data_IF_250501767265
#
_entry.id   IF_250501767265
#
_cell.length_a   1.000
_cell.length_b   1.000
_cell.length_c   1.000
_cell.angle_alpha   90.00
_cell.angle_beta   90.00
_cell.angle_gamma   90.00
#
_symmetry.space_group_name_H-M   'P 1'
#
loop_
_entity.id
_entity.type
_entity.pdbx_description
1 polymer ?
#
# COMPACT_ATOMS: atom_id res chain seq x y z
N UNK A 1 -13.86 18.99 -23.05
CA UNK A 1 -12.23 18.43 -22.68
C UNK A 1 -12.66 17.18 -22.65
N UNK A 2 -12.31 16.43 -23.60
CA UNK A 2 -12.42 14.77 -23.33
C UNK A 2 -10.87 14.56 -22.62
N UNK A 3 -11.00 13.76 -21.79
CA UNK A 3 -9.71 13.66 -21.46
C UNK A 3 -9.34 11.76 -21.96
N UNK A 4 -8.72 12.07 -23.10
CA UNK A 4 -8.63 10.64 -23.41
C UNK A 4 -7.29 9.88 -22.84
N UNK A 5 -8.06 9.23 -21.84
CA UNK A 5 -7.73 7.76 -21.06
C UNK A 5 -8.24 7.14 -21.60
N UNK A 6 -8.85 6.62 -22.99
CA UNK A 6 -9.92 5.63 -23.56
C UNK A 6 -9.00 4.73 -23.69
N UNK A 7 -7.87 3.68 -22.90
CA UNK A 7 -7.36 2.68 -23.57
C UNK A 7 -6.46 2.06 -22.57
N UNK A 8 -6.50 2.16 -21.56
CA UNK A 8 -5.94 1.28 -19.81
C UNK A 8 -7.19 1.11 -19.12
N UNK A 9 -7.53 0.08 -18.71
CA UNK A 9 -8.90 -0.74 -17.99
C UNK A 9 -8.04 0.06 -16.08
N UNK A 10 -8.91 0.46 -15.74
CA UNK A 10 -8.53 0.77 -14.19
C UNK A 10 -7.87 -0.20 -12.96
N UNK A 11 -7.04 0.16 -12.29
CA UNK A 11 -6.57 -1.13 -11.51
C UNK A 11 -7.64 -1.84 -11.04
N UNK A 12 -9.22 -1.38 -10.43
CA UNK A 12 -10.07 -1.90 -10.13
C UNK A 12 -10.96 -2.90 -11.21
N UNK A 13 -10.77 -2.56 -12.61
CA UNK A 13 -11.01 -3.50 -13.45
C UNK A 13 -9.54 -4.70 -13.78
N UNK A 14 -8.79 -4.29 -13.62
CA UNK A 14 -7.77 -5.37 -13.50
C UNK A 14 -8.16 -6.14 -12.87
N UNK A 15 -7.99 -5.84 -11.63
CA UNK A 15 -8.68 -7.01 -10.15
C UNK A 15 -9.72 -7.65 -10.71
N UNK A 16 -11.17 -6.83 -10.95
CA UNK A 16 -11.88 -7.81 -11.79
C UNK A 16 -11.59 -8.93 -12.96
N UNK A 17 -10.73 -8.62 -13.71
CA UNK A 17 -10.87 -8.95 -14.71
C UNK A 17 -9.96 -10.93 -14.45
N UNK A 18 -9.09 -10.49 -13.79
CA UNK A 18 -7.98 -11.25 -13.22
C UNK A 18 -8.95 -12.29 -11.73
N UNK A 19 -9.63 -12.01 -11.12
CA UNK A 19 -10.66 -12.75 -10.57
C UNK A 19 -11.80 -13.83 -11.38
N UNK A 20 -12.24 -13.16 -12.98
CA UNK A 20 -12.84 -13.83 -13.57
C UNK A 20 -11.36 -15.17 -14.00
N UNK A 21 -10.07 -14.54 -14.39
CA UNK A 21 -9.43 -15.42 -14.67
C UNK A 21 -9.43 -16.84 -14.04
N UNK A 22 -8.68 -16.53 -12.31
CA UNK A 22 -9.05 -17.41 -11.56
C UNK A 22 -10.36 -18.39 -11.29
N UNK A 23 -11.36 -17.77 -11.53
CA UNK A 23 -12.41 -18.56 -11.71
C UNK A 23 -12.99 -19.32 -12.82
N UNK A 24 -11.84 -19.47 -14.11
CA UNK A 24 -12.09 -20.38 -14.98
C UNK A 24 -10.97 -20.91 -14.90
N UNK A 25 -9.43 -20.90 -14.32
CA UNK A 25 -8.67 -21.72 -13.84
C UNK A 25 -8.91 -22.52 -13.28
N UNK A 26 -9.69 -22.23 -12.01
CA UNK A 26 -9.82 -23.11 -10.91
C UNK A 26 -9.12 -22.56 -10.06
N UNK A 27 -8.84 -22.18 -9.95
CA UNK A 27 -7.31 -21.30 -8.76
C UNK A 27 -8.30 -20.57 -7.44
N UNK A 28 -8.25 -21.38 -6.69
CA UNK A 28 -9.02 -21.68 -5.04
C UNK A 28 -8.62 -20.39 -4.51
N UNK A 29 -7.45 -20.50 -4.49
CA UNK A 29 -6.68 -19.15 -3.50
C UNK A 29 -6.78 -18.09 -4.13
N UNK A 30 -6.43 -17.68 -5.11
CA UNK A 30 -6.70 -16.36 -6.29
C UNK A 30 -8.14 -15.91 -6.06
N UNK A 31 -9.12 -16.82 -6.00
CA UNK A 31 -10.28 -16.03 -6.49
C UNK A 31 -10.49 -15.76 -4.77
N UNK A 32 -10.49 -16.74 -3.87
CA UNK A 32 -11.07 -16.27 -2.61
C UNK A 32 -10.02 -14.55 -2.41
N UNK A 33 -8.75 -15.01 -2.62
CA UNK A 33 -8.26 -13.40 -2.34
C UNK A 33 -8.71 -12.34 -2.77
N UNK A 34 -8.86 -12.60 -4.33
CA UNK A 34 -9.30 -11.52 -5.20
C UNK A 34 -10.72 -11.03 -4.46
N UNK A 35 -11.90 -12.17 -4.48
CA UNK A 35 -12.82 -11.91 -3.92
C UNK A 35 -12.75 -10.78 -2.71
N UNK A 36 -12.04 -11.51 -1.81
CA UNK A 36 -11.80 -10.37 -0.49
C UNK A 36 -11.68 -8.87 -0.96
N UNK A 37 -10.53 -8.73 -1.86
CA UNK A 37 -9.76 -7.42 -1.77
C UNK A 37 -11.05 -6.48 -2.61
N UNK A 38 -11.80 -7.36 -3.78
CA UNK A 38 -12.61 -6.05 -4.37
C UNK A 38 -13.86 -5.82 -3.29
N UNK A 39 -14.12 -6.77 -2.59
CA UNK A 39 -15.26 -6.30 -1.24
C UNK A 39 -14.41 -5.40 -0.26
N UNK A 40 -13.20 -5.20 0.44
CA UNK A 40 -12.65 -4.16 0.54
C UNK A 40 -12.53 -2.71 -0.13
N UNK A 41 -12.29 -2.97 -1.53
CA UNK A 41 -12.94 -1.76 -2.24
C UNK A 41 -14.01 -1.16 -2.56
N UNK A 42 -14.85 -2.16 -2.18
CA UNK A 42 -16.38 -1.76 -2.38
C UNK A 42 -16.65 -1.09 -0.70
N UNK A 43 -16.17 -1.32 0.80
CA UNK A 43 -16.48 -0.90 1.48
C UNK A 43 -15.67 0.67 1.67
N UNK A 44 -14.79 0.68 0.86
CA UNK A 44 -13.97 1.91 0.55
C UNK A 44 -15.02 2.70 -0.18
N UNK A 45 -15.41 2.51 -1.10
CA UNK A 45 -16.55 2.92 -1.93
C UNK A 45 -17.80 3.87 -1.51
N UNK A 46 -18.45 2.77 -0.38
CA UNK A 46 -19.25 3.54 0.57
C UNK A 46 -19.03 3.86 2.09
N UNK A 47 -18.09 3.92 2.17
CA UNK A 47 -17.73 4.40 3.51
C UNK A 47 -17.74 5.50 3.87
N UNK A 48 -18.47 6.62 3.67
CA UNK A 48 -18.64 7.95 3.60
C UNK A 48 -20.06 8.18 3.20
N UNK A 49 -21.33 7.27 3.32
CA UNK A 49 -22.39 7.37 3.07
C UNK A 49 -22.81 7.06 1.92
N UNK A 50 -22.08 8.04 0.39
CA UNK A 50 -22.59 7.82 -0.76
C UNK A 50 -21.31 7.19 -1.54
N UNK A 51 -21.64 6.43 -2.54
CA UNK A 51 -21.07 5.74 -3.20
C UNK A 51 -20.06 6.75 -4.18
N UNK A 52 -18.70 6.62 -3.78
CA UNK A 52 -17.45 7.10 -4.28
C UNK A 52 -16.33 6.51 -5.12
N UNK A 53 -16.34 6.79 -6.70
CA UNK A 53 -15.78 5.91 -7.62
C UNK A 53 -14.51 6.49 -6.69
N UNK A 54 -13.50 4.90 -6.73
CA UNK A 54 -12.00 5.03 -5.99
C UNK A 54 -11.31 5.34 -7.22
N UNK A 55 -10.31 6.29 -7.31
CA UNK A 55 -8.58 6.56 -8.06
C UNK A 55 -8.08 5.40 -8.18
N UNK A 56 -6.98 5.26 -9.15
CA UNK A 56 -6.31 3.76 -8.88
C UNK A 56 -5.66 4.26 -7.47
N UNK A 57 -4.74 5.51 -7.15
CA UNK A 57 -4.37 5.57 -6.39
C UNK A 57 -4.96 5.26 -4.96
N UNK A 58 -6.04 5.33 -4.77
CA UNK A 58 -6.91 5.05 -3.79
C UNK A 58 -7.20 3.77 -3.52
N UNK A 59 -7.28 2.88 -4.68
CA UNK A 59 -7.00 1.53 -4.72
C UNK A 59 -6.15 1.09 -4.26
N UNK A 60 -4.74 1.53 -4.67
CA UNK A 60 -3.49 0.97 -3.99
C UNK A 60 -3.41 1.22 -2.89
N UNK A 61 -4.34 2.42 -1.87
CA UNK A 61 -3.73 2.62 -0.70
C UNK A 61 -4.82 1.59 0.17
N UNK A 62 -6.17 0.94 -0.32
CA UNK A 62 -6.59 -0.62 0.21
C UNK A 62 -6.31 -1.41 0.12
N UNK A 63 -4.94 -1.63 -1.09
CA UNK A 63 -4.29 -2.77 -1.33
C UNK A 63 -3.18 -2.90 0.00
N UNK A 64 -2.32 -1.71 0.07
CA UNK A 64 -1.16 -1.65 1.45
C UNK A 64 -2.20 -2.02 2.84
N UNK A 65 -3.25 -1.34 2.89
CA UNK A 65 -3.52 -1.49 4.09
C UNK A 65 -4.23 -3.32 4.75
N UNK A 66 -4.63 -3.39 3.20
CA UNK A 66 -4.88 -5.57 3.14
C UNK A 66 -3.37 -5.96 3.59
N UNK A 67 -2.80 -5.92 2.90
CA UNK A 67 -1.33 -6.29 2.65
C UNK A 67 -1.27 -6.43 3.95
N UNK A 68 -1.00 -5.30 4.90
CA UNK A 68 -0.72 -4.95 6.39
C UNK A 68 -1.71 -5.30 7.34
N UNK A 69 -2.80 -5.43 7.32
CA UNK A 69 -3.62 -6.28 8.18
C UNK A 69 -3.30 -7.66 8.11
N UNK A 70 -3.00 -8.76 6.93
CA UNK A 70 -2.60 -9.83 6.56
C UNK A 70 -1.66 -10.16 7.53
N UNK A 71 -0.07 -9.27 6.94
CA UNK A 71 1.01 -9.58 7.80
C UNK A 71 0.91 -9.85 9.11
N UNK A 72 0.41 -8.78 9.99
CA UNK A 72 0.04 -8.61 11.34
C UNK A 72 -0.67 -10.00 11.51
N UNK A 73 -2.11 -10.46 10.97
CA UNK A 73 -2.43 -11.74 11.44
C UNK A 73 -1.31 -12.71 11.44
N UNK A 74 -0.79 -12.91 10.13
CA UNK A 74 0.52 -14.19 9.84
C UNK A 74 1.46 -14.13 10.85
N UNK A 75 2.35 -12.66 11.47
CA UNK A 75 2.88 -12.96 12.42
C UNK A 75 1.82 -13.67 14.29
N UNK A 76 1.03 -12.67 14.40
CA UNK A 76 0.00 -13.52 15.72
C UNK A 76 -0.35 -15.02 15.43
N UNK A 77 -0.54 -15.24 13.84
CA UNK A 77 -0.62 -16.71 14.22
C UNK A 77 0.53 -17.80 14.45
N UNK A 78 1.53 -17.48 13.37
CA UNK A 78 2.84 -18.05 13.95
C UNK A 78 3.20 -17.65 15.55
N UNK A 79 3.54 -16.63 16.18
CA UNK A 79 3.73 -16.09 17.25
C UNK A 79 2.86 -17.57 18.60
N UNK A 80 1.33 -18.39 17.92
CA UNK A 80 0.59 -18.53 18.45
C UNK A 80 0.75 -20.15 18.19
N UNK A 81 1.50 -20.84 16.73
CA UNK A 81 2.24 -21.67 16.27
C UNK A 81 1.20 -22.57 15.60
N UNK A 82 0.18 -21.57 15.06
CA UNK A 82 -0.82 -21.90 13.80
C UNK A 82 -0.08 -21.56 12.37
N UNK A 83 0.98 -22.28 12.12
CA UNK A 83 2.04 -21.88 10.92
C UNK A 83 1.08 -21.92 9.64
N UNK A 84 0.08 -22.92 9.45
CA UNK A 84 -1.05 -22.94 8.34
C UNK A 84 -1.48 -21.78 7.79
N UNK A 85 -2.25 -21.30 9.21
CA UNK A 85 -3.15 -20.03 9.10
C UNK A 85 -2.05 -18.89 8.33
N UNK A 86 -1.27 -18.91 9.26
CA UNK A 86 -0.27 -17.72 8.94
C UNK A 86 0.36 -18.20 7.47
N UNK A 87 0.29 -19.03 7.02
CA UNK A 87 0.90 -19.47 5.30
C UNK A 87 -0.25 -18.76 4.25
N UNK A 88 -1.49 -19.30 4.92
CA UNK A 88 -2.79 -18.96 4.28
C UNK A 88 -2.92 -16.91 4.28
N UNK A 89 -2.69 -16.12 5.45
CA UNK A 89 -2.76 -14.98 5.23
C UNK A 89 -1.10 -14.41 4.33
N UNK A 90 -0.14 -15.24 4.51
CA UNK A 90 0.59 -14.72 3.53
C UNK A 90 0.38 -15.01 2.02
N UNK A 91 -0.19 -16.19 1.68
CA UNK A 91 -0.51 -16.29 0.51
C UNK A 91 -1.51 -15.77 -0.15
N UNK A 92 -2.51 -14.97 0.58
CA UNK A 92 -3.21 -13.64 0.03
C UNK A 92 -2.02 -12.49 -0.32
N UNK A 93 -1.22 -11.76 0.83
CA UNK A 93 -0.47 -11.18 0.77
C UNK A 93 0.50 -11.02 -0.78
N UNK A 94 0.42 -12.40 -1.30
CA UNK A 94 1.46 -12.45 -2.54
C UNK A 94 0.71 -12.12 -3.71
N UNK A 95 -0.86 -12.56 -3.49
CA UNK A 95 -1.50 -12.45 -4.73
C UNK A 95 -1.84 -10.76 -4.58
N UNK A 96 -1.71 -9.95 -3.50
CA UNK A 96 -2.08 -8.63 -3.55
C UNK A 96 -0.97 -7.66 -3.92
N UNK A 97 0.50 -8.52 -3.20
CA UNK A 97 1.50 -7.38 -3.72
C UNK A 97 1.41 -7.14 -5.19
N UNK A 98 1.04 -8.11 -5.91
CA UNK A 98 0.94 -8.28 -7.75
C UNK A 98 0.68 -6.67 -8.29
N UNK A 99 -0.11 -6.20 -7.69
CA UNK A 99 -0.76 -4.82 -7.91
C UNK A 99 -0.20 -3.97 -7.14
N UNK A 100 1.07 -4.03 -6.63
CA UNK A 100 1.45 -2.47 -5.75
C UNK A 100 2.79 -2.55 -7.00
N UNK A 101 2.93 -0.68 -7.25
CA UNK A 101 4.19 -0.73 -7.88
C UNK A 101 5.46 -1.31 -6.91
N UNK A 102 6.87 -1.37 -8.37
CA UNK A 102 7.82 -1.91 -7.55
C UNK A 102 8.20 -1.12 -6.23
N UNK A 103 8.48 -1.95 -4.85
CA UNK A 103 8.29 -1.48 -3.82
C UNK A 103 10.08 -1.17 -3.63
N UNK A 104 10.24 0.24 -2.97
CA UNK A 104 11.45 0.55 -2.78
C UNK A 104 12.58 -0.27 -1.83
N UNK A 105 13.64 -0.81 -2.30
CA UNK A 105 15.02 -1.41 -1.53
C UNK A 105 14.88 -0.12 -0.17
N UNK A 106 15.76 -0.80 0.70
CA UNK A 106 16.09 0.04 1.66
C UNK A 106 17.12 1.44 1.21
N UNK A 107 18.39 1.18 0.33
CA UNK A 107 19.18 2.04 -0.21
C UNK A 107 17.72 3.33 -0.70
N UNK A 108 17.46 2.70 -1.58
CA UNK A 108 16.48 3.98 -2.65
C UNK A 108 15.79 4.47 -1.30
N UNK A 109 14.74 3.74 -0.46
CA UNK A 109 14.13 4.48 0.92
C UNK A 109 14.84 5.45 1.53
N UNK A 110 16.15 5.15 1.93
CA UNK A 110 17.03 6.11 2.73
C UNK A 110 17.04 7.18 1.74
N UNK A 111 17.40 7.11 0.28
CA UNK A 111 17.84 8.23 -0.83
C UNK A 111 16.16 9.14 -0.60
N UNK A 112 15.42 8.70 -1.20
CA UNK A 112 13.95 9.48 -1.05
C UNK A 112 14.08 10.21 0.27
N UNK A 113 13.70 9.57 1.47
CA UNK A 113 13.54 10.06 3.26
C UNK A 113 14.62 11.49 2.79
N UNK A 114 15.88 11.47 2.50
CA UNK A 114 17.54 12.34 2.59
C UNK A 114 17.07 13.52 1.76
N UNK A 115 16.28 13.11 0.71
CA UNK A 115 15.85 14.27 -0.42
C UNK A 115 14.56 15.18 0.10
N UNK A 116 13.81 14.28 0.93
CA UNK A 116 12.77 15.23 1.57
C UNK A 116 12.98 15.72 2.98
N UNK A 117 13.68 15.71 3.37
CA UNK A 117 14.63 16.26 4.29
C UNK A 117 15.41 17.74 4.34
N UNK A 118 15.86 17.07 2.98
CA UNK A 118 16.74 18.55 2.45
C UNK A 118 15.33 19.29 2.20
N UNK A 119 14.65 19.15 1.24
CA UNK A 119 13.67 20.01 0.64
C UNK A 119 12.95 20.15 1.55
N UNK A 120 12.29 19.96 3.09
CA UNK A 120 12.00 20.58 3.84
C UNK A 120 12.70 21.62 5.15
N UNK A 121 13.75 21.18 5.28
CA UNK A 121 15.02 21.88 6.35
C UNK A 121 15.06 23.06 5.27
N UNK A 122 15.08 23.10 3.52
CA UNK A 122 15.44 24.37 2.81
C UNK A 122 14.28 25.38 2.92
N UNK A 123 13.09 25.03 2.94
CA UNK A 123 11.69 25.51 3.24
C UNK A 123 11.52 26.03 4.36
N UNK A 124 11.96 25.22 5.61
CA UNK A 124 11.40 25.95 6.89
C UNK A 124 12.89 26.75 7.07
N UNK A 125 14.02 26.99 6.97
CA UNK A 125 15.17 27.52 7.12
C UNK A 125 16.49 27.04 8.43
N UNK A 126 15.72 26.01 8.68
CA UNK A 126 16.42 25.72 10.24
C UNK A 126 16.66 24.07 9.79
N UNK A 127 17.51 23.25 10.79
CA UNK A 127 17.82 21.94 11.08
C UNK A 127 16.49 21.31 11.67
N UNK A 128 16.05 20.22 10.75
CA UNK A 128 14.52 19.25 11.41
C UNK A 128 14.90 18.62 12.70
N UNK A 129 13.79 18.41 13.35
CA UNK A 129 14.44 18.11 14.23
C UNK A 129 12.79 16.65 14.28
N UNK A 130 11.96 16.21 15.73
CA UNK A 130 11.47 15.47 15.86
C UNK A 130 10.27 15.92 15.82
N UNK A 131 10.05 17.29 15.80
CA UNK A 131 8.97 17.98 15.95
C UNK A 131 8.56 18.32 14.66
N UNK A 132 9.36 18.10 13.51
CA UNK A 132 8.96 18.07 12.45
C UNK A 132 8.68 16.97 11.58
N UNK A 133 8.42 15.59 12.31
CA UNK A 133 8.23 14.61 12.13
C UNK A 133 6.74 14.02 10.80
N UNK A 134 5.65 14.69 11.16
CA UNK A 134 4.31 15.02 10.51
C UNK A 134 4.52 15.59 9.62
N UNK A 135 5.26 16.72 9.09
CA UNK A 135 5.67 17.36 8.16
C UNK A 135 6.44 16.59 6.81
N UNK A 136 7.45 15.98 7.38
CA UNK A 136 8.45 15.09 6.56
C UNK A 136 8.07 13.62 6.10
N UNK A 137 6.79 13.01 7.29
CA UNK A 137 6.01 11.95 6.84
C UNK A 137 5.29 12.16 5.87
N UNK A 138 4.58 13.22 5.56
CA UNK A 138 3.67 13.54 4.60
C UNK A 138 4.12 13.50 3.61
N UNK A 139 5.43 14.37 3.65
CA UNK A 139 6.12 14.86 2.30
C UNK A 139 6.65 13.34 1.39
N UNK A 140 7.38 12.60 2.83
CA UNK A 140 7.45 11.20 2.73
C UNK A 140 6.92 10.24 1.36
N UNK A 141 5.58 10.28 1.99
CA UNK A 141 4.46 9.66 1.68
C UNK A 141 4.05 9.78 0.11
N UNK A 142 3.93 11.28 0.24
CA UNK A 142 3.77 11.64 -1.13
C UNK A 142 4.51 11.11 -2.22
N UNK A 143 5.58 11.36 -1.96
CA UNK A 143 6.95 10.60 -2.65
C UNK A 143 7.03 9.73 -3.02
N UNK A 144 6.91 9.02 -2.28
CA UNK A 144 6.84 7.17 -2.19
C UNK A 144 6.12 6.98 -2.83
N UNK A 145 4.64 7.57 -3.08
CA UNK A 145 3.73 7.04 -3.79
C UNK A 145 3.32 4.97 -3.57
N UNK A 146 3.07 4.76 -2.54
CA UNK A 146 2.86 3.39 -2.54
C UNK A 146 3.76 2.51 -2.72
N UNK A 147 5.52 3.13 -3.35
CA UNK A 147 6.67 2.36 -3.09
C UNK A 147 7.12 1.96 -1.90
N UNK A 148 6.29 2.25 -0.73
CA UNK A 148 6.58 1.51 0.31
C UNK A 148 5.83 1.81 1.50
N UNK A 149 5.39 0.84 2.72
CA UNK A 149 4.91 1.03 3.72
C UNK A 149 5.07 2.03 4.67
N UNK A 150 3.66 2.52 5.27
CA UNK A 150 3.65 3.71 6.15
C UNK A 150 5.14 3.43 7.03
N UNK A 151 4.87 2.02 7.78
CA UNK A 151 5.76 1.54 8.99
C UNK A 151 7.62 2.03 8.12
N UNK A 152 7.55 1.19 7.47
CA UNK A 152 8.95 1.59 6.76
C UNK A 152 9.52 3.02 6.71
N UNK A 153 8.95 3.91 5.83
CA UNK A 153 9.10 5.66 5.98
C UNK A 153 9.25 5.68 7.07
N UNK A 154 8.52 5.66 8.36
CA UNK A 154 8.15 6.09 9.73
C UNK A 154 9.69 6.03 10.36
N UNK A 155 9.98 4.47 10.53
CA UNK A 155 11.62 4.15 10.56
C UNK A 155 12.54 4.51 10.33
N UNK A 156 12.25 5.17 8.87
CA UNK A 156 13.42 5.99 8.01
C UNK A 156 13.88 7.45 8.01
N UNK A 157 12.34 8.42 8.10
CA UNK A 157 12.26 9.52 8.89
C UNK A 157 12.78 9.68 10.40
N UNK A 158 12.09 9.10 11.46
CA UNK A 158 13.40 9.03 12.79
C UNK A 158 14.37 8.62 12.42
N UNK A 159 15.20 7.91 12.24
CA UNK A 159 16.16 7.37 12.17
C UNK A 159 17.26 8.63 11.29
N UNK A 160 16.52 9.49 10.63
CA UNK A 160 17.35 10.49 10.17
C UNK A 160 17.06 11.59 11.24
N UNK A 161 15.72 12.04 11.83
CA UNK A 161 15.75 12.49 12.70
C UNK A 161 16.20 12.84 14.05
N UNK A 162 16.41 11.65 14.55
CA UNK A 162 16.85 11.36 15.75
C UNK A 162 18.90 11.55 15.59
N UNK A 163 18.95 10.92 14.21
CA UNK A 163 20.71 10.73 14.02
C UNK A 163 21.47 12.57 14.50
#
# INVERSE_FOLDING_TARGET
MTSENSGQASLKEHIRQDLTTAMKSKDKASKSALRMLLAAIQAEETSTGTRTELTDDDVLKVIAREIKKRRESAEIYRDNGRDELADAEQSEVEVFEKYQPQQLDDSELAELVDGVITEVSAAAGEKLSMKHMGQVMKAANAKASGRADGKRISEAVKDRLQG
#
